data_IF_465402846758
#
_entry.id   IF_465402846758
#
_cell.length_a   1.000
_cell.length_b   1.000
_cell.length_c   1.000
_cell.angle_alpha   90.00
_cell.angle_beta   90.00
_cell.angle_gamma   90.00
#
_symmetry.space_group_name_H-M   'P 1'
#
loop_
_entity.id
_entity.type
_entity.pdbx_description
1 polymer ?
#
# COMPACT_ATOMS: atom_id res chain seq x y z
N UNK A 1 -7.68 -62.93 -4.01
CA UNK A 1 -8.62 -63.11 -3.67
C UNK A 1 -9.05 -62.79 -1.97
N UNK A 2 -9.42 -61.77 -2.07
CA UNK A 2 -11.26 -61.87 -1.59
C UNK A 2 -11.83 -62.18 0.03
N UNK A 3 -13.02 -61.45 0.59
CA UNK A 3 -13.92 -61.29 1.12
C UNK A 3 -13.49 -62.07 2.87
N UNK A 4 -13.89 -61.13 3.72
CA UNK A 4 -14.43 -61.80 5.42
C UNK A 4 -15.33 -60.07 5.98
N UNK A 5 -16.42 -60.04 5.13
CA UNK A 5 -17.70 -60.51 5.72
C UNK A 5 -18.30 -59.69 6.85
N UNK A 6 -18.73 -59.11 6.80
CA UNK A 6 -19.92 -58.47 7.28
C UNK A 6 -20.20 -58.97 8.70
N UNK A 7 -20.62 -58.23 9.47
CA UNK A 7 -21.88 -58.27 10.93
C UNK A 7 -22.77 -57.06 10.92
N UNK A 8 -23.87 -57.07 10.84
CA UNK A 8 -25.10 -56.12 11.09
C UNK A 8 -25.57 -55.75 12.47
N UNK A 9 -26.13 -54.22 12.44
CA UNK A 9 -27.88 -54.11 12.15
C UNK A 9 -27.85 -52.59 12.61
N UNK A 10 -28.91 -51.78 11.45
CA UNK A 10 -29.85 -50.88 12.27
C UNK A 10 -28.90 -49.75 13.19
N UNK A 11 -28.75 -48.53 12.30
CA UNK A 11 -30.60 -47.95 11.97
C UNK A 11 -31.01 -46.39 12.70
N UNK A 12 -30.64 -45.33 12.90
CA UNK A 12 -31.04 -44.15 13.46
C UNK A 12 -30.86 -42.99 12.43
N UNK A 13 -31.84 -41.85 12.61
CA UNK A 13 -32.61 -41.03 11.69
C UNK A 13 -31.56 -40.00 11.63
N UNK A 14 -31.15 -39.05 10.21
CA UNK A 14 -31.22 -38.07 9.83
C UNK A 14 -32.00 -36.95 10.16
N UNK A 15 -31.74 -35.43 10.71
CA UNK A 15 -31.01 -34.72 9.39
C UNK A 15 -29.99 -33.56 10.30
N UNK A 16 -29.27 -32.87 10.20
CA UNK A 16 -29.41 -31.79 8.78
C UNK A 16 -28.39 -31.04 8.54
N UNK A 17 -28.12 -29.78 8.02
CA UNK A 17 -27.40 -29.07 6.85
C UNK A 17 -27.43 -28.20 7.58
N UNK A 18 -25.88 -27.97 7.43
CA UNK A 18 -24.89 -26.18 7.75
C UNK A 18 -24.76 -25.86 6.64
N UNK A 19 -25.72 -25.25 6.09
CA UNK A 19 -25.20 -24.02 4.81
C UNK A 19 -25.53 -22.92 4.90
N UNK A 20 -24.38 -22.54 4.56
CA UNK A 20 -23.86 -21.62 4.13
C UNK A 20 -24.62 -20.60 3.36
N UNK A 21 -24.72 -19.19 3.62
CA UNK A 21 -25.40 -17.70 2.73
C UNK A 21 -24.56 -16.55 3.31
N UNK A 22 -24.35 -16.51 1.88
CA UNK A 22 -23.48 -15.34 1.59
C UNK A 22 -24.94 -14.59 1.00
N UNK A 23 -24.69 -13.36 2.20
CA UNK A 23 -25.60 -12.29 2.44
C UNK A 23 -24.94 -11.30 1.04
N UNK A 24 -25.65 -11.50 -0.47
CA UNK A 24 -25.64 -10.57 -1.02
C UNK A 24 -26.77 -9.14 -0.89
N UNK A 25 -26.60 -8.08 -1.30
CA UNK A 25 -27.68 -7.11 -0.62
C UNK A 25 -28.30 -7.06 -1.87
N UNK A 26 -29.36 -7.34 -1.67
CA UNK A 26 -30.63 -7.34 -2.90
C UNK A 26 -31.68 -5.71 -2.76
N UNK A 27 -31.59 -4.94 -3.78
CA UNK A 27 -32.17 -3.72 -3.92
C UNK A 27 -33.76 -3.22 -3.23
N UNK A 28 -33.40 -2.12 -2.06
CA UNK A 28 -34.60 -1.48 -1.26
C UNK A 28 -35.57 -1.17 -2.21
N UNK A 29 -36.71 -2.32 -2.28
CA UNK A 29 -37.51 -1.77 -2.69
C UNK A 29 -39.44 -2.32 -2.78
N UNK A 30 -38.93 -3.60 -2.15
CA UNK A 30 -40.23 -4.50 -2.19
C UNK A 30 -40.83 -5.18 -0.46
N UNK A 31 -39.77 -4.72 0.27
CA UNK A 31 -39.82 -5.06 1.64
C UNK A 31 -41.26 -4.39 1.99
N UNK A 32 -41.89 -3.43 2.16
CA UNK A 32 -42.94 -2.85 2.55
C UNK A 32 -44.25 -3.50 2.75
N UNK A 33 -44.61 -4.41 1.67
CA UNK A 33 -45.86 -5.12 2.12
C UNK A 33 -46.01 -6.62 3.06
N UNK A 34 -44.84 -7.24 2.83
CA UNK A 34 -44.60 -8.51 3.73
C UNK A 34 -44.76 -7.55 5.66
N UNK A 35 -44.00 -6.50 5.11
CA UNK A 35 -43.87 -5.99 7.07
C UNK A 35 -45.19 -5.83 7.33
N UNK A 36 -46.34 -4.96 6.35
CA UNK A 36 -47.66 -4.97 6.88
C UNK A 36 -48.46 -6.27 6.73
N UNK A 37 -48.31 -7.07 6.35
CA UNK A 37 -49.06 -8.72 6.79
C UNK A 37 -48.37 -9.44 7.74
N UNK A 38 -47.09 -9.03 8.38
CA UNK A 38 -46.85 -9.37 9.58
C UNK A 38 -47.02 -8.94 10.77
N UNK A 39 -47.68 -7.43 10.62
CA UNK A 39 -48.05 -6.56 11.59
C UNK A 39 -49.13 -6.86 11.93
N UNK A 40 -50.14 -7.99 10.82
CA UNK A 40 -51.50 -8.24 11.31
C UNK A 40 -51.41 -9.51 11.88
N UNK A 41 -50.67 -10.09 12.41
CA UNK A 41 -50.18 -11.52 12.94
C UNK A 41 -50.26 -11.27 14.56
N UNK A 42 -49.72 -9.66 14.71
CA UNK A 42 -49.20 -9.99 16.11
C UNK A 42 -50.84 -9.46 16.67
N UNK A 43 -51.62 -10.52 16.93
CA UNK A 43 -52.76 -10.69 18.34
C UNK A 43 -52.20 -9.78 18.90
N UNK A 44 -53.72 -8.79 19.52
CA UNK A 44 -54.28 -8.20 20.62
C UNK A 44 -53.95 -8.81 21.57
N UNK A 45 -53.34 -7.96 22.67
CA UNK A 45 -53.46 -9.03 24.36
C UNK A 45 -55.09 -9.20 24.77
N UNK A 46 -55.39 -10.05 25.09
CA UNK A 46 -56.39 -10.51 25.85
C UNK A 46 -55.64 -9.42 27.60
N UNK A 47 -56.55 -9.34 28.19
CA UNK A 47 -56.56 -8.59 29.52
C UNK A 47 -56.22 -9.54 30.41
N UNK A 48 -55.33 -8.77 31.37
CA UNK A 48 -55.15 -9.63 33.17
C UNK A 48 -53.68 -10.34 33.27
N UNK A 49 -53.20 -9.95 33.30
CA UNK A 49 -51.84 -10.47 33.91
C UNK A 49 -51.07 -9.59 34.74
N UNK A 50 -51.01 -10.19 36.33
CA UNK A 50 -50.38 -9.31 37.19
C UNK A 50 -49.04 -8.89 37.18
N UNK A 51 -48.55 -7.83 36.75
CA UNK A 51 -47.35 -7.25 36.54
C UNK A 51 -46.79 -6.84 37.84
N UNK A 52 -46.51 -7.76 38.37
CA UNK A 52 -45.28 -7.45 39.92
C UNK A 52 -44.06 -7.12 38.96
N UNK A 53 -43.52 -5.78 39.46
CA UNK A 53 -42.12 -5.68 39.13
C UNK A 53 -41.74 -4.95 37.30
N UNK A 54 -43.25 -4.67 36.79
CA UNK A 54 -42.72 -4.29 35.39
C UNK A 54 -41.87 -2.66 35.37
N UNK A 55 -41.52 -2.17 36.80
CA UNK A 55 -40.93 -0.76 37.00
C UNK A 55 -39.20 -0.58 36.69
N UNK A 56 -38.93 -2.08 36.57
CA UNK A 56 -37.43 -1.84 36.08
C UNK A 56 -37.38 -2.18 34.69
N UNK A 57 -38.42 -2.56 33.98
CA UNK A 57 -38.23 -2.47 32.40
C UNK A 57 -37.79 -1.43 31.45
N UNK A 58 -37.96 -0.27 32.34
CA UNK A 58 -37.82 1.49 31.68
C UNK A 58 -36.40 1.89 31.94
N UNK A 59 -35.69 1.04 32.62
CA UNK A 59 -34.44 1.30 33.30
C UNK A 59 -33.11 -0.21 32.26
N UNK A 60 -33.25 1.12 30.62
CA UNK A 60 -31.85 0.74 29.47
C UNK A 60 -30.63 0.65 30.12
N UNK A 61 -30.47 -0.48 30.54
CA UNK A 61 -29.07 -0.66 31.32
C UNK A 61 -27.63 -0.53 30.35
N UNK A 62 -28.04 0.03 29.18
CA UNK A 62 -26.77 0.59 28.24
C UNK A 62 -26.54 1.92 28.61
N UNK A 63 -27.49 3.22 29.41
CA UNK A 63 -27.46 4.46 29.21
C UNK A 63 -26.28 5.00 30.48
N UNK A 64 -26.06 4.13 30.95
CA UNK A 64 -24.52 4.29 32.34
C UNK A 64 -23.33 3.72 32.43
N UNK A 65 -23.37 3.12 30.85
CA UNK A 65 -21.87 2.38 30.90
C UNK A 65 -21.07 2.48 29.44
N UNK A 66 -22.44 2.97 28.47
CA UNK A 66 -21.38 3.60 26.99
C UNK A 66 -21.44 5.29 27.39
N UNK A 67 -20.05 5.55 26.66
CA UNK A 67 -19.67 7.27 26.96
C UNK A 67 -20.04 7.83 25.02
N UNK A 68 -20.80 7.42 25.07
CA UNK A 68 -21.25 7.66 23.55
C UNK A 68 -21.19 9.45 23.65
N UNK A 69 -21.88 10.03 23.87
CA UNK A 69 -21.35 11.60 24.08
C UNK A 69 -20.13 12.24 24.12
N UNK A 70 -19.27 11.65 24.79
CA UNK A 70 -17.75 11.76 25.02
C UNK A 70 -16.61 11.02 23.80
N UNK A 71 -17.10 10.04 23.38
CA UNK A 71 -16.99 9.15 21.62
C UNK A 71 -17.55 10.16 20.67
N UNK A 72 -18.96 10.42 20.74
CA UNK A 72 -19.01 11.16 19.78
C UNK A 72 -18.44 12.62 19.43
N UNK A 73 -18.47 13.43 20.97
CA UNK A 73 -17.37 14.58 20.69
C UNK A 73 -16.27 14.81 20.18
N UNK A 74 -15.22 13.28 20.75
CA UNK A 74 -14.00 13.64 20.62
C UNK A 74 -14.21 12.90 18.89
N UNK A 75 -15.07 12.19 18.16
CA UNK A 75 -15.06 12.16 16.94
C UNK A 75 -15.17 13.12 16.35
N UNK A 76 -16.34 14.07 16.81
CA UNK A 76 -16.20 15.64 15.79
C UNK A 76 -15.20 16.54 15.92
N UNK A 77 -14.03 16.35 17.01
CA UNK A 77 -12.97 17.13 17.46
C UNK A 77 -11.65 16.48 16.16
N UNK A 78 -11.97 15.09 16.06
CA UNK A 78 -10.91 14.69 15.33
C UNK A 78 -11.66 14.96 14.01
N UNK A 79 -12.73 14.97 13.08
CA UNK A 79 -13.06 15.17 12.22
C UNK A 79 -12.73 16.51 11.90
N UNK A 80 -13.10 17.64 13.10
CA UNK A 80 -12.71 18.96 12.29
C UNK A 80 -10.93 19.26 12.07
N UNK A 81 -10.32 18.37 13.16
CA UNK A 81 -8.89 18.60 13.45
C UNK A 81 -8.42 17.46 11.81
N UNK A 82 -9.25 16.97 11.32
CA UNK A 82 -8.78 16.39 9.90
C UNK A 82 -8.97 16.93 8.99
N UNK A 83 -10.25 17.93 8.96
CA UNK A 83 -10.77 17.89 8.13
C UNK A 83 -9.88 19.59 7.57
N UNK A 84 -8.87 20.31 8.86
CA UNK A 84 -8.14 21.56 9.19
C UNK A 84 -7.11 21.19 7.92
N UNK A 85 -6.32 19.79 8.84
CA UNK A 85 -5.03 19.43 8.32
C UNK A 85 -5.18 18.89 6.95
N UNK A 86 -6.57 18.62 5.86
CA UNK A 86 -6.72 18.24 4.78
C UNK A 86 -6.51 19.48 4.15
N UNK A 87 -7.13 20.32 4.39
CA UNK A 87 -7.35 21.50 4.10
C UNK A 87 -6.19 22.41 4.05
N UNK A 88 -5.35 22.37 4.73
CA UNK A 88 -3.57 22.81 4.51
C UNK A 88 -2.98 21.86 3.86
N UNK A 89 -2.67 20.97 4.28
CA UNK A 89 -2.35 19.59 2.88
C UNK A 89 -2.91 19.94 1.52
N UNK A 90 -3.99 20.22 1.34
CA UNK A 90 -4.52 20.79 -0.35
C UNK A 90 -4.01 21.96 -0.72
N UNK A 91 -3.77 23.30 0.73
CA UNK A 91 -3.64 24.38 0.15
C UNK A 91 -1.81 24.35 -0.29
N UNK A 92 -1.35 23.59 0.59
CA UNK A 92 0.23 23.39 0.34
C UNK A 92 0.53 22.64 -1.18
N UNK A 93 -0.42 21.06 -1.28
CA UNK A 93 -0.03 20.67 -2.74
C UNK A 93 -0.67 21.46 -3.86
N UNK A 94 -1.64 22.68 -3.41
CA UNK A 94 -1.88 23.05 -5.11
C UNK A 94 -1.21 24.80 -4.83
N UNK A 95 -0.16 25.08 -3.90
CA UNK A 95 0.73 25.58 -4.26
C UNK A 95 2.29 24.94 -5.01
N UNK A 96 2.43 23.97 -4.03
CA UNK A 96 3.59 22.70 -4.50
C UNK A 96 3.11 22.50 -5.47
N UNK A 97 2.57 22.71 -6.40
CA UNK A 97 2.56 22.24 -8.20
C UNK A 97 3.89 21.96 -8.58
N UNK A 98 4.63 21.07 -8.56
CA UNK A 98 6.06 21.36 -8.58
C UNK A 98 6.67 21.65 -10.22
N UNK A 99 6.51 23.30 -9.52
CA UNK A 99 7.80 24.52 -10.69
C UNK A 99 8.95 23.51 -10.74
N UNK A 100 9.60 23.15 -10.52
CA UNK A 100 10.61 21.98 -10.26
C UNK A 100 11.04 21.19 -12.01
N UNK A 101 10.71 22.15 -13.02
CA UNK A 101 11.43 22.06 -14.05
C UNK A 101 11.42 23.63 -15.05
N UNK A 102 13.09 23.67 -15.28
CA UNK A 102 13.84 24.95 -16.24
C UNK A 102 13.15 24.51 -17.69
N UNK A 103 12.04 25.34 -17.95
CA UNK A 103 11.59 25.60 -19.50
C UNK A 103 10.43 26.20 -19.35
N UNK A 104 10.23 27.31 -18.95
CA UNK A 104 9.57 28.61 -19.26
C UNK A 104 9.71 29.16 -20.82
N UNK A 105 9.80 28.29 -21.93
CA UNK A 105 9.85 28.83 -23.34
C UNK A 105 8.39 28.99 -23.50
N UNK A 106 7.84 30.53 -23.35
CA UNK A 106 6.69 30.71 -23.68
C UNK A 106 5.63 30.46 -24.41
N UNK A 107 4.17 30.18 -24.29
CA UNK A 107 3.64 29.65 -25.38
C UNK A 107 2.01 30.11 -24.34
N UNK A 108 1.25 31.20 -25.72
CA UNK A 108 -0.07 31.85 -24.68
C UNK A 108 -0.96 31.05 -23.59
N UNK A 109 -1.48 31.67 -23.10
CA UNK A 109 -3.07 31.15 -22.06
C UNK A 109 -4.09 31.43 -22.31
N UNK A 110 -4.15 29.65 -23.72
CA UNK A 110 -5.79 29.56 -23.79
C UNK A 110 -5.68 28.53 -23.62
N UNK A 111 -6.97 28.64 -22.23
CA UNK A 111 -7.78 27.20 -21.49
C UNK A 111 -6.90 25.96 -22.03
N UNK A 112 -6.01 25.20 -21.83
CA UNK A 112 -5.84 23.57 -21.91
C UNK A 112 -6.94 22.72 -21.06
N UNK A 113 -7.15 21.80 -21.44
CA UNK A 113 -8.50 20.81 -20.86
C UNK A 113 -6.89 20.43 -19.42
N UNK A 114 -8.01 20.42 -18.63
CA UNK A 114 -7.13 19.57 -17.32
C UNK A 114 -6.45 18.09 -17.62
N UNK A 115 -5.66 18.35 -18.37
CA UNK A 115 -4.88 16.80 -18.98
C UNK A 115 -5.28 15.97 -17.75
N UNK A 116 -5.97 14.77 -17.81
CA UNK A 116 -5.68 13.71 -16.79
C UNK A 116 -4.19 13.10 -16.99
N UNK A 117 -3.47 12.99 -15.65
CA UNK A 117 -2.10 12.18 -16.16
C UNK A 117 -2.42 11.16 -16.35
N UNK A 118 -2.06 10.74 -17.59
CA UNK A 118 -1.57 9.19 -18.43
C UNK A 118 -0.76 8.31 -17.80
N UNK A 119 0.43 8.77 -17.04
CA UNK A 119 1.37 7.74 -16.18
C UNK A 119 0.51 6.72 -15.73
N UNK A 120 -0.26 6.80 -15.05
CA UNK A 120 -1.09 5.93 -14.34
C UNK A 120 -2.02 4.61 -15.18
N UNK A 121 -2.14 5.06 -16.07
CA UNK A 121 -2.93 3.81 -17.48
C UNK A 121 -1.99 3.42 -18.51
N UNK A 122 -1.09 2.87 -18.50
CA UNK A 122 -0.18 2.95 -19.32
C UNK A 122 -0.53 1.44 -20.19
N UNK A 123 -0.55 1.06 -21.26
CA UNK A 123 -0.63 -1.10 -21.87
C UNK A 123 0.81 -1.69 -20.75
N UNK A 124 0.61 -2.66 -20.65
CA UNK A 124 1.44 -3.76 -19.51
C UNK A 124 2.56 -3.89 -20.57
N UNK A 125 2.64 -3.92 -21.87
CA UNK A 125 3.39 -4.68 -23.01
C UNK A 125 4.50 -3.06 -22.84
N UNK A 126 3.82 -1.55 -22.85
CA UNK A 126 4.84 -0.69 -22.82
C UNK A 126 5.58 -0.69 -21.13
N UNK A 127 5.25 -1.29 -20.33
CA UNK A 127 5.88 -1.48 -19.03
C UNK A 127 7.17 -1.94 -19.62
N UNK A 128 6.59 -3.36 -20.03
CA UNK A 128 7.62 -4.60 -20.38
C UNK A 128 9.06 -4.08 -21.28
N UNK A 129 8.02 -3.18 -22.34
CA UNK A 129 9.58 -2.38 -23.65
C UNK A 129 10.35 -1.61 -22.24
N UNK A 130 9.66 -1.10 -21.51
CA UNK A 130 10.61 0.41 -20.87
C UNK A 130 11.67 -0.52 -20.24
N UNK A 131 10.90 -1.37 -19.04
CA UNK A 131 11.74 -2.24 -18.38
C UNK A 131 12.88 -3.19 -18.94
N UNK A 132 12.83 -3.71 -20.11
CA UNK A 132 13.61 -4.73 -20.81
C UNK A 132 14.69 -3.56 -21.58
N UNK A 133 14.25 -2.67 -22.20
CA UNK A 133 15.20 -1.62 -22.52
C UNK A 133 16.20 -1.25 -21.52
N UNK A 134 15.52 -1.13 -19.95
CA UNK A 134 16.28 -0.56 -18.45
C UNK A 134 17.20 -1.80 -18.46
N UNK A 135 17.23 -2.55 -18.42
CA UNK A 135 17.87 -3.75 -17.85
C UNK A 135 18.92 -4.44 -19.18
N UNK A 136 18.73 -4.20 -20.16
CA UNK A 136 20.16 -3.96 -21.10
C UNK A 136 20.59 -2.74 -21.10
N UNK A 137 20.39 -1.71 -20.57
CA UNK A 137 21.22 -0.82 -20.28
C UNK A 137 22.57 -1.12 -19.31
N UNK A 138 21.71 -1.88 -18.28
CA UNK A 138 22.86 -2.09 -16.79
C UNK A 138 23.09 -3.54 -16.52
N UNK A 139 24.01 -3.90 -17.32
CA UNK A 139 24.29 -5.20 -17.31
C UNK A 139 24.88 -5.93 -15.77
N UNK A 140 25.58 -4.66 -15.03
CA UNK A 140 25.69 -5.44 -13.24
C UNK A 140 24.58 -5.75 -12.66
N UNK A 141 23.38 -4.99 -12.64
CA UNK A 141 21.88 -5.26 -12.18
C UNK A 141 20.86 -6.27 -12.83
N UNK A 142 20.52 -7.08 -12.38
CA UNK A 142 19.30 -7.88 -12.94
C UNK A 142 17.81 -7.34 -12.46
N UNK A 143 17.16 -7.06 -13.60
CA UNK A 143 15.97 -6.98 -13.14
C UNK A 143 14.95 -8.02 -13.63
N UNK A 144 14.22 -8.55 -12.64
CA UNK A 144 12.89 -9.31 -12.59
C UNK A 144 11.79 -8.47 -12.38
N UNK A 145 10.44 -8.58 -13.37
CA UNK A 145 9.29 -8.32 -13.27
C UNK A 145 8.67 -9.21 -13.15
N UNK A 146 7.65 -9.14 -12.56
CA UNK A 146 6.07 -9.95 -12.15
C UNK A 146 4.82 -8.89 -11.57
N UNK A 147 3.84 -9.85 -12.01
CA UNK A 147 2.42 -9.17 -12.18
C UNK A 147 1.24 -10.04 -11.02
N UNK A 148 1.59 -9.80 -9.56
CA UNK A 148 1.28 -10.63 -8.48
C UNK A 148 -0.42 -11.07 -8.73
N UNK A 149 -0.82 -9.42 -9.08
CA UNK A 149 -2.11 -8.58 -8.92
C UNK A 149 -2.56 -8.06 -10.08
N UNK A 150 -2.04 -8.49 -11.15
CA UNK A 150 -2.36 -8.09 -12.37
C UNK A 150 -1.80 -6.60 -13.35
N UNK A 151 -2.30 -5.81 -12.80
CA UNK A 151 -1.91 -4.27 -13.44
C UNK A 151 -0.83 -3.54 -12.53
N UNK A 152 -0.61 -4.03 -11.06
CA UNK A 152 1.06 -3.61 -10.34
C UNK A 152 1.97 -4.28 -11.08
N UNK A 153 3.34 -3.41 -11.95
CA UNK A 153 4.33 -4.56 -11.64
C UNK A 153 4.71 -4.24 -10.47
N UNK A 154 5.66 -5.28 -10.60
CA UNK A 154 6.75 -5.39 -9.43
C UNK A 154 8.20 -6.07 -9.75
N UNK A 155 9.25 -4.90 -9.49
CA UNK A 155 10.27 -5.61 -9.99
C UNK A 155 11.16 -5.79 -8.52
N UNK A 156 11.90 -7.21 -8.87
CA UNK A 156 13.01 -7.81 -8.21
C UNK A 156 14.27 -7.27 -8.76
N UNK A 157 14.92 -6.01 -8.30
CA UNK A 157 16.04 -5.71 -8.89
C UNK A 157 17.35 -6.38 -8.16
N UNK A 158 18.02 -6.84 -8.27
CA UNK A 158 19.54 -7.62 -8.05
C UNK A 158 20.46 -6.75 -8.12
N UNK A 159 21.55 -6.51 -7.43
CA UNK A 159 22.42 -5.24 -7.59
C UNK A 159 23.78 -6.21 -7.36
N UNK A 160 24.54 -6.94 -8.26
CA UNK A 160 25.80 -7.88 -7.39
C UNK A 160 25.36 -8.43 -6.80
N UNK A 161 26.47 -8.80 -5.85
CA UNK A 161 26.50 -9.63 -4.29
C UNK A 161 26.29 -8.62 -2.84
N UNK A 162 25.75 -7.31 -3.50
CA UNK A 162 25.15 -5.98 -2.12
C UNK A 162 24.00 -6.41 -1.54
N UNK A 163 22.75 -6.08 -2.44
CA UNK A 163 21.72 -5.91 -2.43
C UNK A 163 21.07 -6.41 -3.16
N UNK A 164 19.11 -6.39 -2.79
CA UNK A 164 18.10 -6.72 -3.66
C UNK A 164 17.42 -5.68 -3.28
N UNK A 165 16.42 -5.03 -3.93
CA UNK A 165 15.65 -4.27 -4.03
C UNK A 165 14.17 -4.71 -4.75
N UNK A 166 13.31 -4.40 -4.26
CA UNK A 166 11.58 -4.45 -4.47
C UNK A 166 11.36 -3.11 -4.96
N UNK A 167 11.18 -3.14 -6.13
CA UNK A 167 10.22 -2.00 -6.68
C UNK A 167 8.46 -1.90 -6.96
N UNK A 168 8.15 -1.51 -6.29
CA UNK A 168 6.31 -1.75 -6.93
C UNK A 168 6.03 -0.60 -7.13
N UNK A 169 5.13 -0.81 -8.70
CA UNK A 169 4.94 0.06 -9.44
C UNK A 169 3.86 -0.42 -10.15
N UNK A 170 2.89 1.17 -10.34
CA UNK A 170 1.54 1.22 -11.22
C UNK A 170 2.16 1.56 -12.18
N UNK A 171 1.93 0.99 -13.34
CA UNK A 171 1.91 1.11 -14.81
C UNK A 171 3.55 1.71 -14.84
N UNK A 172 4.26 3.07 -15.09
CA UNK A 172 5.90 3.32 -14.80
C UNK A 172 5.79 4.55 -13.64
N UNK A 173 4.48 4.43 -12.85
CA UNK A 173 5.06 5.16 -11.33
C UNK A 173 5.20 4.03 -10.19
N UNK A 174 6.61 4.41 -9.89
CA UNK A 174 7.52 3.68 -8.88
C UNK A 174 6.15 4.51 -7.09
N UNK A 175 5.81 3.42 -6.72
CA UNK A 175 4.79 3.72 -5.36
C UNK A 175 5.49 3.29 -3.92
N UNK A 176 6.35 2.22 -3.90
CA UNK A 176 7.03 1.82 -3.14
C UNK A 176 8.21 0.65 -3.39
N UNK A 177 9.41 1.61 -2.96
CA UNK A 177 10.54 0.48 -2.82
C UNK A 177 10.82 0.63 -1.24
N UNK A 178 11.81 -0.72 -1.29
CA UNK A 178 12.65 -1.73 0.11
C UNK A 178 13.98 -2.28 -0.77
N UNK A 179 14.57 -1.99 0.56
CA UNK A 179 15.66 -2.56 -0.21
C UNK A 179 16.18 -3.46 0.93
N UNK A 180 16.73 -4.90 0.77
CA UNK A 180 17.22 -5.82 1.49
C UNK A 180 18.55 -6.06 1.24
N UNK A 181 19.46 -6.47 2.23
CA UNK A 181 20.99 -7.44 1.88
C UNK A 181 20.48 -8.47 0.65
N UNK A 182 21.73 -8.78 0.41
CA UNK A 182 21.99 -9.86 -0.34
C UNK A 182 21.07 -11.11 -0.24
N UNK A 183 21.88 -11.24 1.34
CA UNK A 183 22.06 -12.39 1.95
C UNK A 183 20.29 -12.57 2.63
N UNK A 184 19.51 -11.57 2.58
CA UNK A 184 17.90 -11.65 3.20
C UNK A 184 16.99 -12.22 2.15
N UNK A 185 16.24 -13.01 2.82
CA UNK A 185 14.94 -13.35 1.99
C UNK A 185 14.01 -12.50 1.52
N UNK A 186 13.80 -12.48 0.13
CA UNK A 186 13.03 -11.39 -0.67
C UNK A 186 11.69 -12.16 -0.86
N UNK A 187 11.40 -13.62 -0.98
CA UNK A 187 10.03 -13.85 -0.81
C UNK A 187 9.59 -14.20 0.87
N UNK A 188 8.46 -14.22 1.21
CA UNK A 188 7.69 -14.68 2.56
C UNK A 188 7.62 -16.11 2.10
N UNK A 189 7.27 -16.73 3.40
CA UNK A 189 7.36 -18.64 3.34
C UNK A 189 5.48 -18.89 2.04
N UNK A 190 5.13 -18.21 1.89
CA UNK A 190 3.94 -18.33 1.02
C UNK A 190 4.32 -18.15 -0.51
N UNK A 191 6.19 -17.73 -0.41
CA UNK A 191 6.61 -18.02 -1.54
C UNK A 191 6.51 -16.61 -2.63
N UNK A 192 5.89 -15.96 -2.34
CA UNK A 192 5.26 -14.16 -2.47
C UNK A 192 6.12 -13.20 -2.16
N UNK A 193 6.34 -12.25 -2.99
CA UNK A 193 7.72 -11.29 -2.54
C UNK A 193 6.96 -10.42 -1.40
N UNK A 194 7.66 -10.16 -0.73
CA UNK A 194 7.79 -9.66 1.11
C UNK A 194 7.90 -7.73 0.93
N UNK A 195 6.59 -7.08 0.00
CA UNK A 195 6.61 -5.82 0.20
C UNK A 195 6.72 -5.08 1.32
N UNK A 196 6.17 -5.93 2.64
CA UNK A 196 5.85 -5.32 3.74
C UNK A 196 7.04 -5.00 4.91
N UNK A 197 7.96 -6.23 4.76
CA UNK A 197 8.72 -6.08 5.88
C UNK A 197 10.20 -5.23 5.54
N UNK A 198 10.85 -4.51 6.85
CA UNK A 198 11.90 -3.68 6.47
C UNK A 198 13.24 -4.97 6.40
N UNK A 199 14.44 -4.59 5.94
CA UNK A 199 15.84 -5.23 6.23
C UNK A 199 16.00 -5.19 7.57
N UNK A 200 16.45 -6.30 7.88
CA UNK A 200 17.13 -6.27 9.44
C UNK A 200 18.37 -5.06 9.55
N UNK A 201 19.10 -5.39 8.44
CA UNK A 201 20.60 -4.33 8.64
C UNK A 201 19.42 -2.56 8.57
N UNK A 202 20.51 -1.75 9.53
CA UNK A 202 19.93 -0.96 9.56
C UNK A 202 20.40 -0.21 8.16
N UNK A 203 21.68 0.01 7.53
CA UNK A 203 21.88 -0.13 6.18
C UNK A 203 21.12 0.44 5.32
N UNK A 204 20.31 -0.77 4.92
CA UNK A 204 19.55 -1.02 3.90
C UNK A 204 18.21 -0.63 4.46
N UNK A 205 17.86 -0.19 5.67
CA UNK A 205 16.93 0.61 6.31
C UNK A 205 17.15 2.17 5.85
N UNK A 206 18.03 2.45 5.87
CA UNK A 206 18.34 4.13 5.83
C UNK A 206 18.70 3.79 4.40
N UNK A 207 19.00 3.38 3.12
CA UNK A 207 19.19 3.26 1.53
C UNK A 207 17.47 3.33 1.43
N UNK A 208 16.63 2.22 2.02
CA UNK A 208 15.43 2.35 1.72
C UNK A 208 14.57 3.89 1.94
N UNK A 209 14.90 4.36 2.83
CA UNK A 209 14.47 6.33 3.35
C UNK A 209 15.09 7.32 2.57
N UNK A 210 16.56 6.82 1.76
CA UNK A 210 16.88 7.68 0.66
C UNK A 210 16.14 7.53 -0.39
N UNK A 211 15.94 6.13 -0.91
CA UNK A 211 15.45 6.08 -2.38
C UNK A 211 13.97 6.57 -2.32
N UNK A 212 13.21 6.32 -1.22
CA UNK A 212 11.86 7.14 -0.78
C UNK A 212 12.33 8.59 -1.36
N UNK A 213 13.17 9.15 -0.45
CA UNK A 213 13.91 10.86 -1.65
C UNK A 213 14.26 10.89 -2.58
N UNK A 214 14.96 9.54 -3.19
CA UNK A 214 15.07 9.88 -4.77
C UNK A 214 14.09 10.15 -5.58
N UNK A 215 12.81 9.24 -5.48
CA UNK A 215 11.80 8.94 -6.10
C UNK A 215 11.01 10.52 -5.43
N UNK A 216 10.94 10.78 -4.22
CA UNK A 216 10.50 12.60 -4.92
C UNK A 216 11.03 13.11 -5.72
N UNK A 217 12.54 13.24 -5.48
CA UNK A 217 13.26 14.03 -6.40
C UNK A 217 13.09 13.90 -7.86
N UNK A 218 13.16 12.14 -8.44
CA UNK A 218 12.75 12.52 -9.73
C UNK A 218 11.15 12.31 -10.02
N UNK A 219 10.63 12.58 -9.61
CA UNK A 219 8.97 12.85 -9.59
C UNK A 219 8.94 13.77 -10.95
N UNK A 220 8.30 13.16 -12.50
CA UNK A 220 8.25 13.76 -13.21
C UNK A 220 7.18 13.35 -14.09
N UNK A 221 6.07 14.19 -13.65
CA UNK A 221 4.68 13.27 -14.76
C UNK A 221 4.97 13.23 -15.96
N UNK A 222 5.62 14.34 -16.37
CA UNK A 222 5.54 14.48 -18.06
C UNK A 222 6.39 13.27 -18.90
N UNK A 223 7.60 12.78 -18.38
CA UNK A 223 7.96 11.47 -18.84
C UNK A 223 8.77 10.66 -17.54
N UNK A 224 7.37 10.05 -17.47
CA UNK A 224 7.59 8.57 -16.64
C UNK A 224 8.62 7.79 -17.03
N UNK A 225 9.10 7.57 -18.09
CA UNK A 225 10.21 6.70 -18.55
C UNK A 225 11.56 7.26 -18.30
N UNK A 226 12.02 8.63 -18.32
CA UNK A 226 13.04 9.02 -17.34
C UNK A 226 13.08 9.49 -16.07
N UNK A 227 12.13 9.25 -15.68
CA UNK A 227 12.02 8.56 -13.98
C UNK A 227 12.17 7.58 -13.66
N UNK A 228 11.76 6.53 -13.91
CA UNK A 228 12.24 4.79 -13.90
C UNK A 228 13.56 4.90 -14.29
N UNK A 229 14.11 5.48 -15.74
CA UNK A 229 16.02 5.21 -15.83
C UNK A 229 16.41 6.07 -15.13
N UNK A 230 16.22 7.29 -14.22
CA UNK A 230 17.34 8.07 -13.22
C UNK A 230 17.17 7.53 -11.95
N UNK A 231 15.63 6.85 -11.63
CA UNK A 231 16.12 6.09 -10.64
C UNK A 231 16.83 4.90 -10.35
N UNK A 232 16.74 3.87 -11.42
CA UNK A 232 17.45 2.90 -11.34
C UNK A 232 18.85 2.96 -11.60
N UNK A 233 19.28 4.56 -12.58
CA UNK A 233 20.88 4.97 -12.55
C UNK A 233 21.33 5.51 -11.24
N UNK A 234 21.10 6.04 -10.65
CA UNK A 234 20.71 6.42 -9.00
C UNK A 234 20.74 4.88 -8.09
N UNK A 235 19.82 4.27 -8.29
CA UNK A 235 20.02 3.02 -7.44
C UNK A 235 21.26 1.81 -7.82
N UNK A 236 21.59 1.70 -9.30
CA UNK A 236 23.16 1.16 -9.47
C UNK A 236 24.47 1.38 -8.72
N UNK A 237 24.12 2.77 -8.31
CA UNK A 237 25.45 3.97 -7.71
C UNK A 237 25.61 3.22 -6.45
N UNK A 238 25.09 2.00 -5.85
CA UNK A 238 25.29 1.42 -4.53
C UNK A 238 25.72 0.01 -4.90
N UNK A 239 26.22 -0.50 -6.16
CA UNK A 239 27.12 -1.25 -6.13
C UNK A 239 28.56 -0.97 -5.59
N UNK A 240 28.67 -0.33 -6.04
CA UNK A 240 29.97 0.33 -4.47
C UNK A 240 29.64 0.54 -3.19
N UNK A 241 28.59 0.30 -2.44
CA UNK A 241 28.21 0.36 -1.29
C UNK A 241 29.00 0.79 -0.31
N UNK A 242 30.17 -0.37 -0.15
CA UNK A 242 30.82 -0.75 0.65
C UNK A 242 32.41 -0.71 0.15
N UNK A 243 32.64 -0.03 -1.09
CA UNK A 243 33.42 0.49 -1.33
C UNK A 243 34.07 1.81 -1.85
N UNK A 244 32.82 2.80 -2.20
CA UNK A 244 33.42 4.04 -2.49
C UNK A 244 33.53 4.56 -0.60
N UNK A 245 34.37 5.52 -0.57
CA UNK A 245 34.58 5.84 0.65
C UNK A 245 33.87 7.61 0.61
N UNK A 246 33.68 8.20 1.57
CA UNK A 246 32.61 9.53 1.58
C UNK A 246 33.58 10.34 0.74
N UNK A 247 33.10 11.06 -0.40
CA UNK A 247 33.28 12.13 -0.95
C UNK A 247 34.00 13.63 0.41
N UNK A 248 33.24 13.71 1.00
CA UNK A 248 33.55 14.99 1.85
C UNK A 248 34.78 14.72 3.22
N UNK A 249 34.92 13.21 3.75
CA UNK A 249 35.67 13.01 4.69
C UNK A 249 36.53 12.01 4.73
N UNK A 250 36.79 11.54 3.44
CA UNK A 250 37.67 10.16 2.83
C UNK A 250 37.39 8.96 3.72
N UNK A 251 36.42 8.75 4.75
CA UNK A 251 36.34 7.35 5.63
C UNK A 251 35.70 6.93 4.58
N UNK A 252 35.50 5.41 4.69
CA UNK A 252 34.58 4.06 4.41
C UNK A 252 33.45 3.83 5.45
N UNK A 253 33.74 4.23 6.69
CA UNK A 253 32.75 3.95 7.83
C UNK A 253 32.42 5.58 8.55
N UNK A 254 31.62 6.01 9.10
CA UNK A 254 30.82 6.84 10.46
C UNK A 254 29.91 6.05 11.00
N UNK A 255 30.19 5.81 12.38
CA UNK A 255 29.07 5.56 13.26
C UNK A 255 28.60 4.30 13.01
N UNK A 256 29.34 3.83 12.47
CA UNK A 256 28.91 1.99 12.00
C UNK A 256 28.29 1.93 10.72
N UNK A 257 28.29 2.78 9.72
CA UNK A 257 27.47 2.89 8.82
C UNK A 257 28.61 3.66 7.82
N UNK A 258 28.27 2.53 6.43
CA UNK A 258 29.28 3.22 5.07
C UNK A 258 27.99 4.07 5.16
N UNK A 259 29.12 5.40 3.50
CA UNK A 259 28.34 6.30 3.04
C UNK A 259 26.56 5.77 2.08
N UNK A 260 26.02 6.31 3.09
CA UNK A 260 24.09 5.70 2.33
C UNK A 260 23.37 6.68 1.47
N UNK A 261 24.04 8.02 1.69
CA UNK A 261 23.91 9.08 0.95
C UNK A 261 24.19 8.99 -0.60
N UNK A 262 23.78 9.24 -1.98
CA UNK A 262 24.09 9.25 -2.77
C UNK A 262 23.41 10.75 -3.44
N UNK A 263 24.19 11.31 -3.70
CA UNK A 263 23.61 12.99 -4.91
C UNK A 263 22.98 12.65 -5.57
N UNK A 264 21.69 13.19 -6.21
CA UNK A 264 21.03 12.47 -7.04
C UNK A 264 21.16 13.08 -8.74
N UNK A 265 22.66 14.07 -8.77
CA UNK A 265 22.89 14.61 -9.91
C UNK A 265 24.71 13.75 -9.72
N UNK A 266 25.29 13.95 -9.04
CA UNK A 266 26.95 13.81 -9.28
C UNK A 266 26.90 11.98 -8.98
N UNK A 267 25.82 11.25 -8.73
CA UNK A 267 25.46 9.77 -7.59
C UNK A 267 27.17 9.65 -6.45
N UNK A 268 27.64 10.65 -6.27
CA UNK A 268 28.55 10.58 -5.21
C UNK A 268 28.41 10.06 -4.05
N UNK A 269 28.94 9.50 -3.44
CA UNK A 269 28.98 8.54 -1.95
C UNK A 269 29.10 9.95 -0.97
N UNK A 270 28.06 9.87 0.21
CA UNK A 270 28.09 10.54 1.13
C UNK A 270 27.73 10.19 2.20
N UNK A 271 28.39 10.06 3.90
CA UNK A 271 27.53 9.76 5.11
C UNK A 271 26.21 11.33 5.20
N UNK A 272 25.46 10.50 6.03
CA UNK A 272 24.33 10.87 6.22
C UNK A 272 24.59 12.56 7.08
N UNK A 273 25.42 12.76 7.97
CA UNK A 273 26.24 13.77 8.40
C UNK A 273 26.92 14.83 7.60
N UNK A 274 27.24 14.23 6.22
CA UNK A 274 28.32 14.56 5.48
C UNK A 274 27.66 15.47 4.44
N UNK A 275 26.47 15.68 4.32
CA UNK A 275 25.85 16.10 3.09
C UNK A 275 25.59 17.76 2.90
N UNK A 276 26.29 18.35 4.14
CA UNK A 276 25.54 20.09 4.06
C UNK A 276 26.93 20.43 3.03
#
# INVERSE_FOLDING_TARGET
MACATKRRWRAARRPSSRTSRTTCIPSTGTSSSELERLSNLVGKPSENHPLHNSGLLSLDPVQDKTPLYSQLLQAYKWSNKLQYHAGLASGLLNQQSLKRSANQMGVSAKRRPKAQPTTLVLPPQYVDDVISRIDRMFPEMSIHLSRPNGTSAMLLVTLGKVLKVIVVMRSLFIDRTIVKGYNESVYTEDGKLDIWSKSNYQVFQKVTDHATTALLHYQLPQMPDVVVRSFMTWLRSYIKLFQAPCQRCGKFLQDGLPPTWRDFRTLEAFHDTCRQ
#
